data_IF_389985299079
#
_entry.id   IF_389985299079
#
_cell.length_a   1.000
_cell.length_b   1.000
_cell.length_c   1.000
_cell.angle_alpha   90.00
_cell.angle_beta   90.00
_cell.angle_gamma   90.00
#
_symmetry.space_group_name_H-M   'P 1'
#
loop_
_entity.id
_entity.type
_entity.pdbx_description
1 polymer ?
#
# COMPACT_ATOMS: atom_id res chain seq x y z
N UNK A 1 36.81 -32.54 78.66
CA UNK A 1 35.92 -31.66 78.12
C UNK A 1 36.35 -31.18 76.78
N UNK A 2 36.29 -32.00 75.49
CA UNK A 2 36.90 -31.11 74.09
C UNK A 2 35.54 -30.94 73.45
N UNK A 3 35.25 -30.37 72.75
CA UNK A 3 33.55 -29.96 72.36
C UNK A 3 33.97 -29.27 71.24
N UNK A 4 34.32 -30.02 69.70
CA UNK A 4 34.26 -30.12 69.01
C UNK A 4 33.34 -29.24 68.22
N UNK A 5 33.32 -28.03 67.42
CA UNK A 5 32.67 -27.18 66.58
C UNK A 5 32.64 -27.93 64.93
N UNK A 6 31.62 -28.30 64.28
CA UNK A 6 31.62 -28.33 62.69
C UNK A 6 31.30 -27.29 62.15
N UNK A 7 32.19 -26.73 61.43
CA UNK A 7 32.05 -25.69 60.14
C UNK A 7 31.03 -26.32 59.00
N UNK A 8 29.95 -25.75 59.17
CA UNK A 8 29.25 -25.87 58.01
C UNK A 8 29.39 -25.50 56.96
N UNK A 9 28.88 -25.95 55.43
CA UNK A 9 29.74 -25.31 54.33
C UNK A 9 28.68 -24.90 53.47
N UNK A 10 28.17 -23.43 53.50
CA UNK A 10 27.17 -23.12 52.94
C UNK A 10 27.09 -22.96 51.45
N UNK A 11 26.72 -23.56 50.56
CA UNK A 11 26.59 -23.51 49.10
C UNK A 11 25.42 -22.31 48.80
N UNK A 12 26.37 -21.53 47.70
CA UNK A 12 25.34 -20.56 47.14
C UNK A 12 24.85 -20.67 45.67
N UNK A 13 23.15 -21.05 45.90
CA UNK A 13 22.58 -21.01 44.82
C UNK A 13 22.85 -19.51 43.99
N UNK A 14 23.37 -19.52 42.63
CA UNK A 14 23.47 -18.47 41.68
C UNK A 14 22.06 -18.38 41.07
N UNK A 15 21.23 -17.82 41.36
CA UNK A 15 19.83 -17.76 40.76
C UNK A 15 20.08 -16.42 39.30
N UNK A 16 20.22 -17.22 38.28
CA UNK A 16 20.63 -16.72 37.21
C UNK A 16 19.24 -15.60 36.77
N UNK A 17 18.95 -13.93 36.76
CA UNK A 17 18.09 -13.11 36.16
C UNK A 17 17.85 -13.54 34.65
N UNK A 18 16.58 -14.21 34.24
CA UNK A 18 15.86 -14.73 32.55
C UNK A 18 15.33 -13.66 32.96
N UNK A 19 16.15 -12.58 31.93
CA UNK A 19 15.45 -10.89 31.32
C UNK A 19 14.69 -11.59 30.40
N UNK A 20 13.21 -11.34 29.88
CA UNK A 20 11.96 -11.54 28.90
C UNK A 20 12.48 -10.77 27.81
N UNK A 21 13.25 -11.41 26.99
CA UNK A 21 13.32 -11.21 25.57
C UNK A 21 11.69 -10.45 24.71
N UNK A 22 11.70 -9.57 25.14
CA UNK A 22 10.24 -8.65 24.08
C UNK A 22 10.58 -9.35 22.49
N UNK A 23 9.62 -10.29 22.66
CA UNK A 23 9.41 -10.06 20.64
C UNK A 23 8.62 -8.09 20.50
N UNK A 24 9.87 -7.83 19.89
CA UNK A 24 8.86 -6.79 18.95
C UNK A 24 8.29 -7.33 17.77
N UNK A 25 6.92 -6.95 18.53
CA UNK A 25 5.64 -7.44 16.85
C UNK A 25 5.93 -6.73 16.01
N UNK A 26 7.04 -7.09 15.22
CA UNK A 26 6.78 -6.48 13.89
C UNK A 26 6.15 -6.99 12.85
N UNK A 27 4.43 -6.52 13.20
CA UNK A 27 3.42 -6.64 12.33
C UNK A 27 2.61 -5.63 12.34
N UNK A 28 3.11 -4.26 12.46
CA UNK A 28 2.67 -3.20 11.60
C UNK A 28 2.41 -3.15 10.46
N UNK A 29 0.82 -4.24 10.21
CA UNK A 29 0.51 -4.24 8.96
C UNK A 29 0.08 -2.53 8.35
N UNK A 30 0.67 -2.25 7.65
CA UNK A 30 -0.24 -0.62 7.04
C UNK A 30 -1.72 -0.96 7.25
N UNK A 31 -2.31 -0.78 8.35
CA UNK A 31 -4.22 -0.65 8.11
C UNK A 31 -4.29 0.79 8.06
N UNK A 32 -3.59 1.29 7.06
CA UNK A 32 -4.18 2.85 6.83
C UNK A 32 -5.60 1.96 5.93
N UNK A 33 -6.69 1.43 6.66
CA UNK A 33 -8.04 1.55 6.26
C UNK A 33 -9.04 3.10 6.49
N UNK A 34 -8.36 3.65 5.58
CA UNK A 34 -9.14 4.98 5.80
C UNK A 34 -10.23 4.79 4.83
N UNK A 35 -11.64 5.10 5.59
CA UNK A 35 -12.92 4.95 4.99
C UNK A 35 -12.98 5.77 3.66
N UNK A 36 -12.92 5.18 2.76
CA UNK A 36 -13.27 5.57 0.94
C UNK A 36 -14.20 6.97 0.92
N UNK A 37 -14.01 7.88 1.08
CA UNK A 37 -15.26 9.10 0.76
C UNK A 37 -15.86 9.11 -0.67
N UNK A 38 -16.73 8.33 -0.91
CA UNK A 38 -17.71 8.57 -2.46
C UNK A 38 -18.38 10.16 -2.58
N UNK A 39 -18.29 10.45 -4.05
CA UNK A 39 -18.93 11.74 -4.49
C UNK A 39 -19.04 11.35 -5.65
N UNK A 40 -19.50 12.52 -6.22
CA UNK A 40 -19.64 12.69 -7.79
C UNK A 40 -18.21 12.62 -8.17
N UNK A 41 -18.54 12.17 -9.82
CA UNK A 41 -17.48 12.25 -10.53
C UNK A 41 -17.18 13.33 -11.03
N UNK A 42 -15.54 13.75 -11.19
CA UNK A 42 -15.77 14.87 -12.42
C UNK A 42 -16.35 14.77 -13.68
N UNK A 43 -16.20 16.44 -14.19
CA UNK A 43 -16.83 16.30 -15.11
C UNK A 43 -16.71 15.74 -16.65
N UNK A 44 -14.94 15.22 -16.67
CA UNK A 44 -15.09 15.16 -18.13
C UNK A 44 -15.65 13.08 -18.01
N UNK A 45 -15.84 12.81 -16.78
CA UNK A 45 -16.76 11.22 -16.59
C UNK A 45 -18.14 11.70 -16.53
N UNK A 46 -18.31 11.04 -18.37
CA UNK A 46 -19.94 11.07 -18.73
C UNK A 46 -21.09 10.06 -18.49
N UNK A 47 -20.50 9.54 -16.92
CA UNK A 47 -21.72 8.43 -16.60
C UNK A 47 -22.32 9.13 -15.10
N UNK A 48 -23.58 9.66 -14.78
CA UNK A 48 -23.80 10.42 -13.79
C UNK A 48 -24.19 9.06 -12.95
N UNK A 49 -24.31 8.08 -13.23
CA UNK A 49 -24.68 6.96 -12.29
C UNK A 49 -23.29 6.57 -11.44
N UNK A 50 -22.15 6.84 -11.82
CA UNK A 50 -20.81 6.49 -11.10
C UNK A 50 -20.53 7.55 -9.75
N UNK A 51 -19.86 7.00 -8.94
CA UNK A 51 -19.63 7.50 -7.93
C UNK A 51 -17.92 7.54 -7.83
N UNK A 52 -17.30 8.80 -7.46
CA UNK A 52 -15.93 8.33 -7.81
C UNK A 52 -15.40 8.81 -6.47
N UNK A 53 -13.92 8.02 -6.16
CA UNK A 53 -13.04 8.41 -4.86
C UNK A 53 -11.67 8.73 -5.82
N UNK A 54 -10.41 9.11 -4.62
CA UNK A 54 -8.95 8.86 -4.74
C UNK A 54 -8.52 7.86 -3.64
N UNK A 55 -7.75 6.67 -3.87
CA UNK A 55 -7.38 6.13 -3.27
C UNK A 55 -5.68 6.35 -3.21
N UNK A 56 -5.39 6.44 -1.61
CA UNK A 56 -3.60 7.06 -1.42
C UNK A 56 -2.95 5.93 -1.44
N UNK A 57 -1.97 5.54 -2.07
CA UNK A 57 -0.93 4.89 -2.23
C UNK A 57 -0.17 4.95 -2.01
N UNK A 58 1.28 4.10 -1.64
CA UNK A 58 2.63 4.10 -1.49
C UNK A 58 3.11 4.29 -2.63
N UNK A 59 4.12 5.02 -3.21
CA UNK A 59 4.62 4.95 -4.56
C UNK A 59 5.84 3.87 -4.55
N UNK A 60 6.64 3.54 -3.79
CA UNK A 60 7.48 2.76 -3.18
C UNK A 60 7.13 2.21 -1.93
N UNK A 61 6.43 0.62 -2.45
CA UNK A 61 6.14 -0.11 -0.91
C UNK A 61 6.98 -0.80 -0.27
N UNK A 62 8.33 -0.77 -0.72
CA UNK A 62 9.10 -0.74 0.18
C UNK A 62 9.44 0.26 1.19
N UNK A 63 9.20 1.28 1.07
CA UNK A 63 9.53 2.50 2.11
C UNK A 63 7.84 3.38 2.08
N UNK A 64 7.07 2.34 2.98
CA UNK A 64 5.36 3.04 2.61
C UNK A 64 4.77 4.07 3.62
N UNK A 65 5.97 4.66 4.27
CA UNK A 65 6.08 5.82 4.89
C UNK A 65 6.65 7.29 3.69
N UNK A 66 6.82 6.58 2.82
CA UNK A 66 7.56 7.55 1.20
C UNK A 66 6.54 8.24 0.94
N UNK A 67 6.78 8.90 -0.42
CA UNK A 67 6.12 9.46 -1.16
C UNK A 67 4.42 8.64 -1.54
N UNK A 68 3.57 9.02 -1.27
CA UNK A 68 2.21 8.86 -2.02
C UNK A 68 1.63 9.46 -3.62
N UNK A 69 1.03 8.17 -3.92
CA UNK A 69 0.30 8.93 -5.25
C UNK A 69 -1.09 8.25 -5.26
N UNK A 70 -1.99 9.04 -5.50
CA UNK A 70 -3.70 9.14 -5.87
C UNK A 70 -4.01 8.04 -7.01
N UNK A 71 -4.95 6.89 -6.58
CA UNK A 71 -5.37 6.67 -8.11
C UNK A 71 -6.58 6.31 -7.72
N UNK A 72 -7.25 6.97 -8.73
CA UNK A 72 -8.87 7.55 -9.28
C UNK A 72 -9.43 6.12 -9.18
N UNK A 73 -10.66 6.03 -8.75
CA UNK A 73 -11.37 4.92 -8.48
C UNK A 73 -12.86 5.39 -8.31
N UNK A 74 -13.77 4.57 -9.81
CA UNK A 74 -15.26 4.73 -9.74
C UNK A 74 -16.04 3.74 -9.49
N UNK A 75 -16.96 3.88 -8.88
CA UNK A 75 -17.86 2.66 -8.86
C UNK A 75 -19.53 3.10 -9.45
N UNK A 76 -19.81 1.66 -9.70
CA UNK A 76 -21.57 2.14 -10.01
C UNK A 76 -22.11 1.41 -8.57
N UNK A 77 -22.67 2.02 -7.97
CA UNK A 77 -23.04 1.34 -6.65
C UNK A 77 -24.43 0.59 -7.09
N UNK A 78 -24.51 -0.57 -5.95
CA UNK A 78 -25.62 -1.57 -6.45
C UNK A 78 -27.09 -1.06 -6.30
N UNK A 79 -28.00 -1.03 -7.36
CA UNK A 79 -29.37 -0.87 -7.36
C UNK A 79 -30.22 -1.70 -6.39
N UNK A 80 -29.43 -2.78 -6.09
CA UNK A 80 -30.03 -3.09 -4.52
C UNK A 80 -28.86 -3.40 -3.31
N UNK A 81 -28.95 -2.57 -2.70
CA UNK A 81 -28.04 -2.47 -1.74
C UNK A 81 -27.99 -3.96 -0.43
N UNK A 82 -29.29 -4.23 -0.51
CA UNK A 82 -29.73 -5.33 0.81
C UNK A 82 -29.43 -6.71 0.19
N UNK A 83 -28.68 -6.97 -1.12
CA UNK A 83 -28.74 -8.57 -1.71
C UNK A 83 -27.51 -8.00 -2.87
N UNK A 84 -26.75 -7.03 -2.23
CA UNK A 84 -25.35 -6.93 -2.73
C UNK A 84 -24.25 -8.35 -1.62
N UNK A 85 -23.79 -8.69 -2.42
CA UNK A 85 -22.56 -9.99 -2.04
C UNK A 85 -21.21 -9.29 -2.40
N UNK A 86 -20.87 -8.30 -2.81
CA UNK A 86 -19.55 -7.65 -2.69
C UNK A 86 -19.03 -6.42 -3.81
N UNK A 87 -17.65 -6.72 -4.58
CA UNK A 87 -17.31 -5.80 -5.22
C UNK A 87 -17.04 -6.29 -6.21
N UNK A 88 -17.08 -6.14 -7.78
CA UNK A 88 -16.66 -6.77 -8.53
C UNK A 88 -15.77 -5.63 -9.52
N UNK A 89 -14.62 -5.77 -8.93
CA UNK A 89 -13.28 -5.11 -9.72
C UNK A 89 -13.36 -5.83 -11.49
N UNK A 90 -12.99 -4.62 -12.36
CA UNK A 90 -12.82 -4.73 -13.72
C UNK A 90 -11.73 -4.46 -13.48
N UNK A 91 -10.50 -4.64 -14.52
CA UNK A 91 -9.64 -4.27 -14.88
C UNK A 91 -9.39 -4.92 -16.17
N UNK A 92 -9.82 -3.70 -17.34
CA UNK A 92 -9.80 -4.23 -18.69
C UNK A 92 -8.62 -4.50 -19.38
N UNK A 93 -7.22 -3.95 -18.41
CA UNK A 93 -5.92 -4.52 -19.31
C UNK A 93 -5.51 -3.36 -19.55
N UNK A 94 -4.26 -3.89 -20.86
CA UNK A 94 -3.26 -2.38 -21.57
C UNK A 94 -2.76 -1.79 -20.08
N UNK A 95 -1.88 -1.51 -20.30
CA UNK A 95 -0.95 -0.05 -19.55
C UNK A 95 -1.48 1.18 -19.76
N UNK A 96 -1.75 1.89 -18.90
CA UNK A 96 -3.08 3.25 -19.05
C UNK A 96 -2.14 3.93 -19.36
N UNK A 97 -0.99 4.33 -20.52
CA UNK A 97 -0.22 5.26 -21.20
C UNK A 97 -1.37 5.02 -22.40
N UNK A 98 -2.49 4.00 -22.92
CA UNK A 98 -2.88 4.46 -24.22
C UNK A 98 -4.24 4.54 -24.38
N UNK A 99 -4.73 5.12 -23.18
CA UNK A 99 -5.93 5.40 -22.95
C UNK A 99 -6.82 6.27 -23.84
N UNK A 100 -8.05 6.37 -24.05
CA UNK A 100 -9.03 7.12 -24.77
C UNK A 100 -8.68 8.64 -23.93
N UNK A 101 -8.69 8.85 -22.87
CA UNK A 101 -8.39 9.85 -22.18
C UNK A 101 -6.86 10.46 -21.32
N UNK A 102 -6.30 9.71 -21.92
CA UNK A 102 -4.50 9.54 -21.35
C UNK A 102 -3.70 9.55 -22.58
N UNK A 103 -4.27 10.51 -23.63
CA UNK A 103 -3.73 10.84 -25.29
C UNK A 103 -2.25 11.99 -24.83
N UNK A 104 -1.25 11.28 -24.00
CA UNK A 104 -0.07 11.84 -23.32
C UNK A 104 1.10 11.44 -24.21
N UNK A 105 2.10 12.31 -24.83
CA UNK A 105 2.78 11.63 -26.18
C UNK A 105 4.25 11.30 -24.83
N UNK A 106 4.25 12.31 -23.98
CA UNK A 106 5.48 11.52 -23.66
C UNK A 106 5.43 10.59 -22.45
N UNK A 107 4.29 10.21 -22.13
CA UNK A 107 3.94 8.77 -21.57
C UNK A 107 3.91 7.67 -22.48
N UNK A 108 3.46 8.08 -23.43
CA UNK A 108 3.15 6.85 -24.63
C UNK A 108 4.46 6.79 -24.68
N UNK A 109 5.51 7.81 -25.48
CA UNK A 109 6.84 7.60 -26.11
C UNK A 109 7.74 6.12 -25.10
N UNK A 110 7.15 7.17 -23.72
CA UNK A 110 7.89 6.39 -22.78
C UNK A 110 7.82 4.64 -22.84
N UNK A 111 6.48 4.60 -22.63
CA UNK A 111 6.23 3.13 -22.49
C UNK A 111 6.06 2.43 -23.85
N UNK A 112 6.37 2.87 -24.40
CA UNK A 112 6.24 2.08 -26.39
C UNK A 112 7.48 2.17 -26.54
N UNK A 113 8.35 2.69 -25.97
CA UNK A 113 9.79 2.38 -25.62
C UNK A 113 10.46 1.30 -24.84
N UNK A 114 10.07 1.10 -23.94
CA UNK A 114 10.03 -0.10 -22.78
C UNK A 114 9.31 -1.32 -23.59
N UNK A 115 8.21 -1.20 -24.10
CA UNK A 115 7.37 -2.83 -24.53
C UNK A 115 8.11 -3.27 -25.30
N UNK A 116 8.48 -2.01 -26.72
CA UNK A 116 9.21 -2.85 -27.99
C UNK A 116 10.78 -3.04 -27.56
N UNK A 117 11.61 -2.45 -27.09
CA UNK A 117 13.10 -2.27 -26.87
C UNK A 117 13.05 -3.10 -25.06
N UNK A 118 12.38 -3.29 -24.35
CA UNK A 118 13.23 -3.83 -22.74
C UNK A 118 13.78 -2.18 -22.11
N UNK A 119 14.05 -1.55 -22.71
CA UNK A 119 14.76 -0.40 -21.77
C UNK A 119 13.79 0.80 -21.04
N UNK A 120 14.46 0.89 -19.70
CA UNK A 120 13.59 1.92 -18.91
C UNK A 120 14.40 2.98 -19.14
N UNK A 121 13.72 3.67 -18.78
CA UNK A 121 14.63 5.44 -18.05
C UNK A 121 15.36 5.05 -17.50
N UNK A 122 16.37 6.00 -17.65
CA UNK A 122 17.76 5.95 -16.51
C UNK A 122 17.17 6.71 -15.18
N UNK A 123 16.22 7.18 -15.21
CA UNK A 123 15.40 8.28 -14.16
C UNK A 123 14.37 8.35 -14.19
N UNK A 124 13.15 8.46 -13.55
CA UNK A 124 12.08 8.78 -13.21
C UNK A 124 12.01 10.22 -14.21
N UNK A 125 10.70 10.08 -14.86
CA UNK A 125 10.19 10.82 -15.96
C UNK A 125 9.22 11.59 -15.66
N UNK A 126 8.40 12.82 -15.39
CA UNK A 126 7.01 12.96 -15.20
C UNK A 126 6.94 14.09 -16.38
N UNK A 127 5.75 13.08 -16.59
CA UNK A 127 5.09 13.68 -17.95
C UNK A 127 4.19 15.20 -17.43
N UNK A 128 4.47 15.89 -18.11
CA UNK A 128 3.84 17.02 -17.94
C UNK A 128 1.95 16.77 -18.68
N UNK A 129 0.99 17.41 -17.84
CA UNK A 129 -0.34 17.44 -18.97
C UNK A 129 -0.40 18.31 -20.24
N UNK A 130 -0.83 17.37 -20.90
CA UNK A 130 -0.52 17.97 -22.61
C UNK A 130 -2.30 19.11 -22.98
N UNK A 131 -2.16 20.10 -23.24
CA UNK A 131 -3.04 20.80 -23.77
C UNK A 131 -3.92 19.67 -24.63
N UNK A 132 -5.56 19.65 -24.20
CA UNK A 132 -6.45 18.46 -24.65
C UNK A 132 -6.82 19.10 -25.84
#
# INVERSE_FOLDING_TARGET
>A
MRRTLSIALAVAVAAGTTAPVQRVSETETLRTSSTLRWGPCPADVTSPDLECTMVQVPLDYRNPQGRTIDIAVSRLPSKNPAQRRGVLLTNPGGHGAYGLLAMNTCANDTVTTFLTTGQRPHRDIACAAEPG
#
